data_IF_745169241936
#
_entry.id   IF_745169241936
#
_cell.length_a   1.000
_cell.length_b   1.000
_cell.length_c   1.000
_cell.angle_alpha   90.00
_cell.angle_beta   90.00
_cell.angle_gamma   90.00
#
_symmetry.space_group_name_H-M   'P 1'
#
loop_
_entity.id
_entity.type
_entity.pdbx_description
1 polymer ?
#
# COMPACT_ATOMS: atom_id res chain seq x y z
N UNK A 1 15.31 -21.87 -6.33
CA UNK A 1 16.26 -21.92 -5.12
C UNK A 1 15.73 -22.45 -3.80
N UNK A 2 16.19 -23.04 -3.21
CA UNK A 2 15.63 -23.66 -1.45
C UNK A 2 15.91 -22.45 -0.47
N UNK A 3 15.04 -22.28 -0.30
CA UNK A 3 15.23 -20.52 1.22
C UNK A 3 14.71 -21.51 2.31
N UNK A 4 15.30 -22.03 3.54
CA UNK A 4 15.01 -21.89 5.27
C UNK A 4 15.28 -20.74 6.01
N UNK A 5 13.76 -20.99 6.51
CA UNK A 5 13.16 -20.11 7.09
C UNK A 5 13.01 -20.36 9.04
N UNK A 6 13.35 -19.71 9.89
CA UNK A 6 13.38 -19.30 10.76
C UNK A 6 11.95 -18.80 11.26
N UNK A 7 11.40 -18.83 12.62
CA UNK A 7 10.65 -18.07 13.08
C UNK A 7 10.24 -16.50 12.65
N UNK A 8 9.23 -16.39 12.04
CA UNK A 8 9.10 -14.72 11.95
C UNK A 8 7.46 -14.19 12.38
N UNK A 9 7.50 -13.11 13.27
CA UNK A 9 6.69 -12.87 13.74
C UNK A 9 6.22 -10.75 13.34
N UNK A 10 5.42 -10.86 12.21
CA UNK A 10 4.64 -9.80 11.31
C UNK A 10 3.72 -9.12 12.10
N UNK A 11 3.64 -8.10 12.44
CA UNK A 11 2.46 -7.11 12.82
C UNK A 11 1.50 -6.76 11.83
N UNK A 12 2.28 -5.79 10.89
CA UNK A 12 1.91 -5.36 9.28
C UNK A 12 2.64 -4.94 8.37
N UNK A 13 2.12 -5.39 7.28
CA UNK A 13 2.69 -5.22 5.91
C UNK A 13 1.61 -4.45 5.12
N UNK A 14 1.93 -3.28 4.23
CA UNK A 14 1.37 -3.02 3.39
C UNK A 14 1.99 -3.39 1.96
N UNK A 15 1.56 -3.87 1.25
CA UNK A 15 2.20 -4.43 -0.22
C UNK A 15 2.73 -5.74 0.30
N UNK A 16 4.03 -5.95 -0.81
CA UNK A 16 4.16 -7.78 -0.70
C UNK A 16 5.50 -8.07 0.18
N UNK A 17 5.43 -8.94 1.54
CA UNK A 17 6.23 -9.48 2.08
C UNK A 17 6.30 -11.07 1.57
N UNK A 18 7.70 -11.29 1.35
CA UNK A 18 8.05 -12.28 0.67
C UNK A 18 9.55 -13.18 1.40
N UNK A 19 9.26 -14.83 1.78
CA UNK A 19 10.23 -15.04 2.09
C UNK A 19 10.65 -16.42 1.23
N UNK A 20 11.90 -16.04 0.92
CA UNK A 20 12.59 -17.41 0.07
C UNK A 20 12.95 -16.28 -1.37
N UNK A 21 13.00 -17.45 -2.03
CA UNK A 21 13.20 -16.91 -3.74
C UNK A 21 12.00 -16.31 -4.01
N UNK A 22 12.28 -15.53 -4.98
CA UNK A 22 11.37 -14.59 -5.57
C UNK A 22 11.88 -14.20 -7.03
N UNK A 23 10.85 -14.69 -8.13
CA UNK A 23 11.27 -14.32 -9.11
C UNK A 23 10.73 -12.65 -9.59
N UNK A 24 9.74 -11.66 -10.10
CA UNK A 24 9.34 -10.75 -10.41
C UNK A 24 8.35 -10.29 -9.67
N UNK A 25 8.33 -9.23 -8.68
CA UNK A 25 7.49 -8.60 -7.93
C UNK A 25 6.87 -7.05 -8.51
N UNK A 26 5.81 -6.98 -8.97
CA UNK A 26 5.38 -5.60 -9.48
C UNK A 26 4.41 -4.86 -8.54
N UNK A 27 4.29 -4.70 -6.95
CA UNK A 27 3.30 -4.78 -6.26
C UNK A 27 2.51 -2.96 -6.96
N UNK A 28 1.72 -3.02 -6.88
CA UNK A 28 0.60 -1.22 -7.44
C UNK A 28 -0.24 -1.19 -5.90
N UNK A 29 -0.07 -0.67 -5.04
CA UNK A 29 -0.86 -0.37 -4.32
C UNK A 29 -1.07 0.95 -3.73
N UNK A 30 -2.28 1.67 -3.71
CA UNK A 30 -3.18 3.19 -3.23
C UNK A 30 -3.69 2.87 -1.55
N UNK A 31 -3.29 2.99 -0.72
CA UNK A 31 -4.04 3.58 0.65
C UNK A 31 -4.43 4.80 0.54
N UNK A 32 -6.03 4.86 0.95
CA UNK A 32 -6.36 6.39 1.82
C UNK A 32 -6.31 5.52 3.45
N UNK A 33 -5.83 6.39 4.46
CA UNK A 33 -5.99 5.53 5.55
C UNK A 33 -6.42 6.84 6.35
N UNK A 34 -7.37 6.67 7.10
CA UNK A 34 -7.52 7.95 8.11
C UNK A 34 -7.79 6.95 9.80
N UNK A 35 -6.84 7.64 10.67
CA UNK A 35 -7.21 6.91 12.13
C UNK A 35 -7.42 7.69 13.13
N UNK A 36 -8.46 7.47 14.25
CA UNK A 36 -8.69 8.24 15.11
C UNK A 36 -7.82 8.15 16.26
N UNK A 37 -8.04 8.40 17.53
CA UNK A 37 -7.63 8.03 18.53
C UNK A 37 -7.57 6.58 18.82
N UNK A 38 -6.34 6.02 19.32
CA UNK A 38 -6.14 4.58 19.62
C UNK A 38 -5.70 3.89 18.00
N UNK A 39 -5.39 4.55 17.44
CA UNK A 39 -5.58 3.55 15.76
C UNK A 39 -4.03 2.81 15.93
N UNK A 40 -3.61 2.38 14.67
CA UNK A 40 -3.06 1.53 14.43
C UNK A 40 -1.94 1.18 15.39
N UNK A 41 -2.61 0.74 17.11
CA UNK A 41 -1.74 -0.16 17.21
C UNK A 41 -1.96 -1.64 17.38
N UNK A 42 -0.29 -1.80 17.30
CA UNK A 42 0.41 -3.04 16.62
C UNK A 42 1.29 -3.76 17.75
N UNK A 43 1.00 -5.24 18.28
CA UNK A 43 2.11 -5.71 19.56
C UNK A 43 1.32 -6.23 20.30
N UNK A 44 1.77 -7.26 21.05
CA UNK A 44 0.96 -8.33 21.84
C UNK A 44 -0.18 -7.85 23.55
N UNK A 45 0.60 -6.71 24.28
CA UNK A 45 0.41 -6.05 25.19
C UNK A 45 0.40 -4.49 24.88
N UNK A 46 -1.05 -3.95 25.01
CA UNK A 46 -1.36 -2.36 24.38
C UNK A 46 -2.48 -2.37 25.44
N UNK A 47 -1.81 -1.05 26.43
CA UNK A 47 -3.00 -0.62 27.05
C UNK A 47 -3.15 1.00 26.66
N UNK A 48 -4.33 0.96 26.00
CA UNK A 48 -4.81 2.27 25.19
C UNK A 48 -5.82 3.10 25.90
N UNK A 49 -5.30 4.03 26.26
CA UNK A 49 -6.54 4.92 27.37
C UNK A 49 -6.60 6.31 25.70
N UNK A 50 -7.56 6.09 25.64
CA UNK A 50 -8.00 7.51 24.22
C UNK A 50 -9.22 8.59 24.79
N UNK A 51 -9.38 9.76 24.37
CA UNK A 51 -10.16 10.57 24.79
C UNK A 51 -10.98 10.67 22.71
N UNK A 52 -12.46 11.52 22.87
CA UNK A 52 -12.72 11.63 21.77
C UNK A 52 -12.08 12.22 20.94
N UNK A 53 -11.92 11.60 19.69
CA UNK A 53 -11.44 11.78 18.64
C UNK A 53 -12.32 12.26 17.58
N UNK A 54 -12.57 13.58 16.98
CA UNK A 54 -12.96 13.77 15.68
C UNK A 54 -12.35 13.05 14.39
N UNK A 55 -12.43 12.72 13.48
CA UNK A 55 -11.77 12.69 12.14
C UNK A 55 -12.38 13.48 11.26
N UNK A 56 -12.31 14.39 10.38
CA UNK A 56 -12.95 15.26 8.99
C UNK A 56 -12.34 15.13 8.33
N UNK A 57 -12.74 14.25 7.30
CA UNK A 57 -12.34 14.16 5.85
C UNK A 57 -13.04 15.16 4.78
N UNK A 58 -12.52 15.83 4.03
CA UNK A 58 -13.40 16.54 3.09
C UNK A 58 -12.45 16.11 1.58
N UNK A 59 -12.83 15.19 1.20
CA UNK A 59 -12.50 14.85 -0.50
C UNK A 59 -12.61 16.31 -1.85
N UNK A 60 -11.10 16.81 -1.96
CA UNK A 60 -10.89 17.29 -3.45
C UNK A 60 -11.37 15.74 -4.93
N UNK A 61 -12.07 16.54 -5.50
CA UNK A 61 -12.37 15.59 -6.30
C UNK A 61 -11.19 15.76 -7.71
N UNK A 62 -10.37 17.11 -7.68
CA UNK A 62 -9.19 16.76 -8.51
C UNK A 62 -7.96 15.91 -8.41
N UNK A 63 -7.88 15.15 -7.29
CA UNK A 63 -7.10 13.89 -6.94
C UNK A 63 -7.38 13.12 -6.86
N UNK A 64 -8.36 12.59 -7.31
CA UNK A 64 -8.97 10.87 -6.88
C UNK A 64 -8.43 9.88 -8.28
N UNK A 65 -7.41 10.68 -8.91
CA UNK A 65 -7.16 9.81 -9.82
C UNK A 65 -5.87 8.94 -9.28
N UNK A 66 -6.28 7.88 -8.73
CA UNK A 66 -5.20 6.36 -8.78
C UNK A 66 -5.27 5.95 -10.03
N UNK A 67 -4.44 6.63 -10.61
CA UNK A 67 -4.01 5.96 -12.29
C UNK A 67 -2.81 4.86 -11.91
N UNK A 68 -2.47 3.82 -12.57
CA UNK A 68 -1.70 3.09 -12.78
C UNK A 68 -1.12 3.17 -14.45
N UNK A 69 -0.70 3.65 -14.87
CA UNK A 69 -0.31 3.55 -16.40
C UNK A 69 0.64 2.99 -16.31
N UNK A 70 0.02 1.57 -16.67
CA UNK A 70 0.83 -0.44 -17.25
C UNK A 70 1.51 0.60 -18.40
N UNK A 71 3.23 0.52 -18.40
CA UNK A 71 4.19 0.96 -19.03
C UNK A 71 3.68 0.21 -20.57
N UNK A 72 3.43 1.20 -21.69
CA UNK A 72 2.73 0.82 -22.80
C UNK A 72 4.21 0.19 -23.36
N UNK A 73 4.39 -0.85 -23.35
CA UNK A 73 5.27 -1.70 -24.36
C UNK A 73 5.08 -1.35 -25.96
N UNK A 74 5.68 -0.73 -26.50
CA UNK A 74 5.78 0.60 -27.20
C UNK A 74 5.45 0.31 -28.36
N UNK A 75 4.15 1.00 -28.57
CA UNK A 75 3.43 1.30 -30.02
C UNK A 75 3.83 2.20 -30.44
N UNK A 76 4.62 3.16 -31.27
CA UNK A 76 5.52 3.77 -31.68
C UNK A 76 3.82 4.56 -32.51
N UNK A 77 3.60 5.72 -32.12
CA UNK A 77 2.97 6.82 -32.79
C UNK A 77 3.18 7.00 -33.45
N UNK A 78 3.32 6.84 -34.81
CA UNK A 78 3.50 7.29 -36.16
C UNK A 78 1.89 7.36 -36.45
N UNK A 79 1.52 8.44 -36.21
CA UNK A 79 0.90 9.18 -38.00
C UNK A 79 0.15 10.52 -37.85
N UNK A 80 0.88 12.03 -37.98
CA UNK A 80 0.47 12.96 -38.56
C UNK A 80 -0.64 13.77 -37.83
N UNK A 81 0.05 14.62 -37.37
CA UNK A 81 -0.44 15.96 -37.82
C UNK A 81 -1.09 16.22 -39.28
N UNK A 82 -2.61 16.39 -39.71
CA UNK A 82 -3.10 17.71 -40.38
C UNK A 82 -4.61 17.36 -39.95
#
# INVERSE_FOLDING_TARGET
MPAIVGAISVNTVSGVFNIGDVGTIAPCSFNKTFAGGGSFNSGDILNISNSPSVINIYGSDAYEQNIIVPESDGLVQEDKQS
#
